data_IF_086430584973
#
_entry.id   IF_086430584973
#
_cell.length_a   1.000
_cell.length_b   1.000
_cell.length_c   1.000
_cell.angle_alpha   90.00
_cell.angle_beta   90.00
_cell.angle_gamma   90.00
#
_symmetry.space_group_name_H-M   'P 1'
#
loop_
_entity.id
_entity.type
_entity.pdbx_description
1 polymer ?
#
# COMPACT_ATOMS: atom_id res chain seq x y z
N UNK A 1 -4.56 -36.75 45.01
CA UNK A 1 -3.65 -35.87 44.13
C UNK A 1 -4.20 -35.76 43.04
N UNK A 2 -4.56 -34.95 41.77
CA UNK A 2 -4.95 -34.58 40.80
C UNK A 2 -6.00 -34.55 39.99
N UNK A 3 -6.83 -33.43 40.01
CA UNK A 3 -8.10 -33.74 38.88
C UNK A 3 -8.15 -31.89 38.45
N UNK A 4 -6.96 -30.92 38.55
CA UNK A 4 -7.21 -29.64 37.77
C UNK A 4 -7.15 -30.21 36.09
N UNK A 5 -8.71 -30.18 36.00
CA UNK A 5 -9.34 -30.85 34.42
C UNK A 5 -9.71 -28.94 34.17
N UNK A 6 -9.35 -28.39 33.34
CA UNK A 6 -9.59 -27.14 33.20
C UNK A 6 -10.31 -26.50 32.58
N UNK A 7 -11.05 -25.11 33.61
CA UNK A 7 -12.23 -24.83 33.04
C UNK A 7 -11.86 -23.40 32.26
N UNK A 8 -12.06 -23.81 30.86
CA UNK A 8 -11.72 -22.97 29.72
C UNK A 8 -13.15 -22.62 29.83
N UNK A 9 -13.33 -21.38 30.45
CA UNK A 9 -15.10 -20.77 30.82
C UNK A 9 -15.89 -20.86 29.28
N UNK A 10 -16.67 -20.78 29.11
CA UNK A 10 -17.60 -20.87 28.25
C UNK A 10 -17.19 -19.22 27.29
N UNK A 11 -17.27 -18.10 28.52
CA UNK A 11 -17.07 -17.27 27.78
C UNK A 11 -15.44 -16.89 26.77
N UNK A 12 -14.95 -18.08 27.57
CA UNK A 12 -13.01 -17.71 26.53
C UNK A 12 -13.05 -18.03 25.12
N UNK A 13 -14.14 -19.31 25.18
CA UNK A 13 -14.09 -19.96 23.46
C UNK A 13 -15.09 -18.76 23.05
N UNK A 14 -15.97 -17.93 23.42
CA UNK A 14 -16.57 -17.23 22.56
C UNK A 14 -16.15 -16.27 21.93
N UNK A 15 -15.30 -15.44 23.46
CA UNK A 15 -14.22 -13.96 23.05
C UNK A 15 -13.13 -14.38 22.32
N UNK A 16 -12.80 -16.07 21.79
CA UNK A 16 -11.76 -15.99 21.07
C UNK A 16 -12.14 -16.10 19.75
N UNK A 17 -13.74 -16.64 19.38
CA UNK A 17 -13.69 -16.77 17.73
C UNK A 17 -14.44 -15.36 17.33
N UNK A 18 -14.75 -14.78 18.39
CA UNK A 18 -15.01 -12.93 18.01
C UNK A 18 -13.51 -12.62 17.53
N UNK A 19 -12.43 -12.84 18.37
CA UNK A 19 -11.33 -12.16 18.46
C UNK A 19 -10.38 -12.69 17.06
N UNK A 20 -10.94 -13.89 16.73
CA UNK A 20 -10.34 -14.30 15.79
C UNK A 20 -11.13 -14.42 13.91
N UNK A 21 -12.25 -14.13 14.50
CA UNK A 21 -12.93 -13.45 13.40
C UNK A 21 -12.61 -12.16 13.28
N UNK A 22 -12.58 -11.11 13.86
CA UNK A 22 -11.43 -9.64 13.75
C UNK A 22 -10.36 -9.64 13.18
N UNK A 23 -9.13 -10.48 13.35
CA UNK A 23 -8.27 -10.94 12.76
C UNK A 23 -8.57 -11.41 11.47
N UNK A 24 -9.35 -12.21 11.26
CA UNK A 24 -9.12 -12.50 9.65
C UNK A 24 -10.01 -11.64 9.14
N UNK A 25 -10.98 -10.42 9.41
CA UNK A 25 -10.87 -9.64 8.48
C UNK A 25 -9.77 -8.58 8.59
N UNK A 26 -9.36 -8.03 9.53
CA UNK A 26 -8.24 -7.21 9.18
C UNK A 26 -6.92 -7.84 8.16
N UNK A 27 -6.75 -8.79 8.13
CA UNK A 27 -5.84 -9.97 7.06
C UNK A 27 -6.58 -9.83 5.95
N UNK A 28 -7.92 -10.21 5.95
CA UNK A 28 -8.29 -10.07 4.36
C UNK A 28 -8.64 -8.74 3.81
N UNK A 29 -8.30 -8.00 4.49
CA UNK A 29 -7.88 -6.25 4.11
C UNK A 29 -6.32 -6.14 3.44
N UNK A 30 -5.80 -6.70 4.41
CA UNK A 30 -4.40 -6.74 4.18
C UNK A 30 -4.11 -7.04 2.77
N UNK A 31 -4.99 -8.26 2.62
CA UNK A 31 -4.35 -9.20 1.37
C UNK A 31 -4.98 -8.55 0.11
N UNK A 32 -6.45 -7.72 0.64
CA UNK A 32 -7.02 -6.71 -0.51
C UNK A 32 -6.03 -5.77 -0.99
N UNK A 33 -5.54 -5.44 0.06
CA UNK A 33 -4.28 -4.15 -0.36
C UNK A 33 -3.25 -4.51 -1.14
N UNK A 34 -3.03 -5.30 -0.77
CA UNK A 34 -1.33 -6.22 -1.58
C UNK A 34 -1.82 -6.48 -3.05
N UNK A 35 -2.82 -7.08 -3.15
CA UNK A 35 -3.67 -7.25 -4.23
C UNK A 35 -3.66 -6.27 -5.53
N UNK A 36 -4.34 -5.46 -4.90
CA UNK A 36 -4.92 -3.83 -5.47
C UNK A 36 -3.83 -3.19 -5.70
N UNK A 37 -2.55 -3.20 -4.95
CA UNK A 37 -1.23 -2.73 -5.06
C UNK A 37 -0.83 -3.02 -6.18
N UNK A 38 -0.94 -4.75 -6.27
CA UNK A 38 -0.06 -5.21 -7.52
C UNK A 38 -0.76 -5.18 -8.89
N UNK A 39 -2.37 -4.71 -9.11
CA UNK A 39 -3.23 -4.38 -10.01
C UNK A 39 -2.41 -2.65 -10.75
N UNK A 40 -2.36 -2.03 -9.45
CA UNK A 40 -2.30 -0.25 -10.20
C UNK A 40 -0.40 -0.62 -10.00
N UNK A 41 0.29 -1.36 -9.62
CA UNK A 41 1.65 -1.01 -10.33
C UNK A 41 1.55 -1.80 -11.57
N UNK A 42 0.91 -2.65 -12.32
CA UNK A 42 0.63 -3.40 -13.49
C UNK A 42 0.50 -2.27 -14.07
N UNK A 43 -1.41 -1.61 -13.77
CA UNK A 43 -1.37 -0.62 -14.45
C UNK A 43 -0.71 0.63 -14.79
N UNK A 44 0.58 1.26 -13.93
CA UNK A 44 1.54 1.93 -14.27
C UNK A 44 2.83 1.82 -14.79
N UNK A 45 2.78 0.36 -15.10
CA UNK A 45 3.96 -0.58 -15.68
C UNK A 45 3.10 -0.07 -17.51
N UNK A 46 2.29 -0.87 -17.50
CA UNK A 46 1.31 -0.16 -18.86
C UNK A 46 1.17 0.41 -19.48
N UNK A 47 1.12 1.45 -18.48
CA UNK A 47 0.44 2.71 -19.24
C UNK A 47 1.52 3.67 -19.52
N UNK A 48 2.92 3.59 -18.88
CA UNK A 48 4.11 3.99 -18.93
C UNK A 48 4.71 3.64 -20.14
N UNK A 49 4.63 2.28 -20.13
CA UNK A 49 5.84 1.54 -21.55
C UNK A 49 4.91 1.13 -22.73
N UNK A 50 3.73 1.80 -22.63
CA UNK A 50 2.69 1.84 -23.70
C UNK A 50 2.69 2.99 -24.85
N UNK A 51 2.41 2.60 -26.44
CA UNK A 51 2.52 3.78 -27.00
C UNK A 51 1.50 4.77 -26.83
N UNK A 52 2.31 5.96 -27.31
CA UNK A 52 1.37 7.24 -26.37
C UNK A 52 0.04 6.87 -26.87
N UNK A 53 -0.33 6.50 -28.66
CA UNK A 53 -2.06 6.18 -29.17
C UNK A 53 -2.48 5.54 -28.23
N UNK A 54 -2.13 4.84 -27.24
CA UNK A 54 -3.04 3.92 -26.24
C UNK A 54 -3.05 4.36 -24.76
N UNK A 55 -2.41 5.13 -24.50
CA UNK A 55 -2.34 6.12 -23.53
C UNK A 55 -4.09 6.48 -22.63
N UNK A 56 -4.85 5.46 -21.99
CA UNK A 56 -5.72 6.23 -21.23
C UNK A 56 -5.44 7.62 -20.63
N UNK A 57 -6.13 8.36 -20.57
CA UNK A 57 -6.05 9.93 -19.78
C UNK A 57 -7.30 9.61 -19.15
N UNK A 58 -6.88 10.05 -17.43
CA UNK A 58 -7.60 9.99 -16.87
C UNK A 58 -8.12 11.41 -16.43
N UNK A 59 -7.09 12.13 -16.84
CA UNK A 59 -7.44 13.86 -16.38
C UNK A 59 -6.12 14.59 -17.51
N UNK A 60 -6.48 15.82 -17.26
CA UNK A 60 -5.70 16.61 -18.16
C UNK A 60 -4.61 16.48 -18.04
N UNK A 61 -3.83 16.69 -16.44
CA UNK A 61 -2.65 16.75 -15.73
C UNK A 61 -2.32 15.65 -15.97
N UNK A 62 -0.84 15.15 -16.70
CA UNK A 62 -0.37 13.96 -16.59
C UNK A 62 0.84 13.69 -14.83
N UNK A 63 1.38 14.90 -14.61
CA UNK A 63 1.17 14.80 -12.88
C UNK A 63 0.81 14.57 -12.07
N UNK A 64 -0.77 15.01 -12.10
CA UNK A 64 -1.50 14.23 -10.97
C UNK A 64 -1.91 12.94 -11.60
N UNK A 65 -1.93 12.39 -12.55
CA UNK A 65 -2.10 11.12 -12.56
C UNK A 65 -0.77 9.97 -12.18
N UNK A 66 0.39 11.00 -12.02
CA UNK A 66 1.34 9.75 -11.98
C UNK A 66 1.74 10.33 -10.44
N UNK A 67 1.13 11.63 -9.90
CA UNK A 67 1.01 11.52 -8.27
C UNK A 67 0.52 10.10 -7.31
N UNK A 68 -1.37 10.23 -8.26
CA UNK A 68 -1.92 9.59 -7.57
C UNK A 68 -1.36 8.12 -7.67
N UNK A 69 -1.03 7.73 -9.26
CA UNK A 69 -0.92 6.60 -9.43
C UNK A 69 0.08 5.78 -8.10
N UNK A 70 1.39 6.56 -8.15
CA UNK A 70 2.60 6.09 -7.40
C UNK A 70 2.31 6.39 -5.79
N UNK A 71 1.05 7.62 -5.22
CA UNK A 71 0.47 7.00 -4.04
C UNK A 71 -0.55 6.27 -3.56
N UNK A 72 -1.20 5.45 -4.57
CA UNK A 72 -2.21 4.02 -4.55
C UNK A 72 -0.86 3.21 -4.58
N UNK A 73 -0.20 2.60 -5.65
CA UNK A 73 0.91 1.60 -5.36
C UNK A 73 1.95 1.54 -3.87
N UNK A 74 2.25 2.72 -3.42
CA UNK A 74 2.93 2.39 -1.81
C UNK A 74 2.07 2.31 -0.86
N UNK A 75 0.71 3.25 -1.02
CA UNK A 75 -0.11 3.17 0.21
C UNK A 75 -0.98 2.21 0.43
N UNK A 76 -1.03 0.81 -0.53
CA UNK A 76 -2.00 -0.32 -0.53
C UNK A 76 -0.80 -1.10 -0.32
N UNK A 77 0.68 -1.18 -0.93
CA UNK A 77 1.78 -2.19 -0.02
C UNK A 77 1.95 -1.64 1.54
N UNK A 78 1.80 -0.15 1.84
CA UNK A 78 2.66 -0.31 3.19
C UNK A 78 1.58 -0.47 4.28
N UNK A 79 0.12 -0.29 3.69
CA UNK A 79 -0.99 -0.69 5.07
C UNK A 79 -1.51 -2.21 4.59
N UNK A 80 -0.21 -3.16 3.36
CA UNK A 80 -0.31 -4.65 3.54
C UNK A 80 0.72 -5.06 4.87
N UNK A 81 1.78 -4.19 4.70
CA UNK A 81 3.08 -4.59 5.29
C UNK A 81 3.96 -3.33 6.37
N UNK A 82 3.17 -2.36 7.03
CA UNK A 82 3.23 -1.57 7.70
C UNK A 82 5.01 -1.21 8.16
N UNK A 83 5.11 -2.73 8.62
CA UNK A 83 6.73 -2.74 9.35
C UNK A 83 7.70 -2.32 7.87
N UNK A 84 7.30 -2.74 6.60
CA UNK A 84 8.10 -2.94 5.81
C UNK A 84 8.31 -1.57 4.99
N UNK A 85 7.95 -0.35 5.79
CA UNK A 85 7.33 0.70 4.63
C UNK A 85 8.54 1.53 4.09
N UNK A 86 10.18 1.04 4.17
CA UNK A 86 11.28 1.86 4.19
C UNK A 86 10.99 1.06 2.57
N UNK A 87 11.61 0.05 2.58
CA UNK A 87 11.60 -1.29 1.95
C UNK A 87 10.61 -0.78 0.22
N UNK A 88 8.95 -0.74 0.79
CA UNK A 88 8.71 -0.58 -0.27
C UNK A 88 8.54 0.91 -0.58
N UNK A 89 8.92 1.84 0.05
CA UNK A 89 8.87 3.46 -1.15
C UNK A 89 10.38 3.56 -1.33
N UNK A 90 11.33 2.89 -0.83
CA UNK A 90 12.78 2.13 -2.12
C UNK A 90 12.30 1.66 -3.41
N UNK A 91 11.45 0.39 -3.51
CA UNK A 91 10.92 -0.12 -4.71
C UNK A 91 9.93 0.75 -5.33
N UNK A 92 9.16 1.54 -4.81
CA UNK A 92 8.52 2.31 -5.65
C UNK A 92 9.44 3.32 -6.12
N UNK A 93 10.13 4.21 -5.69
CA UNK A 93 10.83 5.39 -6.03
C UNK A 93 11.91 4.20 -7.28
N UNK A 94 12.53 3.19 -7.03
CA UNK A 94 13.30 2.51 -8.17
C UNK A 94 12.53 2.28 -8.93
N UNK A 95 11.17 1.45 -9.13
CA UNK A 95 10.36 1.25 -10.15
C UNK A 95 10.05 2.70 -10.83
N UNK A 96 9.96 4.28 -10.37
CA UNK A 96 10.30 4.99 -10.64
C UNK A 96 10.93 5.51 -11.59
N UNK A 97 12.00 5.56 -10.92
CA UNK A 97 13.25 5.52 -12.48
C UNK A 97 13.78 4.96 -12.85
N UNK A 98 13.37 3.56 -12.98
CA UNK A 98 13.44 2.70 -13.80
C UNK A 98 12.46 2.69 -15.14
N UNK A 99 11.10 2.95 -15.04
CA UNK A 99 10.32 3.50 -15.97
C UNK A 99 10.74 4.54 -16.58
N UNK A 100 11.93 5.72 -15.96
CA UNK A 100 11.77 7.43 -16.37
C UNK A 100 13.02 6.78 -17.85
N UNK A 101 13.89 5.58 -16.93
CA UNK A 101 14.99 5.30 -17.44
C UNK A 101 14.57 4.51 -18.91
N UNK A 102 13.73 4.01 -18.94
CA UNK A 102 13.22 2.81 -20.45
C UNK A 102 12.24 4.03 -21.49
N UNK A 103 11.86 5.04 -20.07
CA UNK A 103 11.17 6.27 -21.58
C UNK A 103 12.40 7.07 -22.00
N UNK A 104 13.69 7.47 -21.22
CA UNK A 104 14.57 7.69 -22.00
C UNK A 104 15.50 6.71 -23.55
N UNK A 105 15.32 5.57 -22.89
CA UNK A 105 15.68 5.02 -24.01
C UNK A 105 15.27 5.19 -25.47
N UNK A 106 13.75 5.98 -25.49
CA UNK A 106 13.29 6.40 -27.09
C UNK A 106 14.35 7.77 -27.36
N UNK A 107 14.65 7.46 -28.79
CA UNK A 107 15.26 8.48 -28.84
C UNK A 107 15.02 10.07 -28.83
N UNK A 108 13.31 10.36 -28.73
CA UNK A 108 13.00 11.79 -28.93
C UNK A 108 12.76 12.25 -27.19
N UNK A 109 13.56 11.93 -25.98
CA UNK A 109 12.64 12.58 -25.19
C UNK A 109 14.24 12.73 -24.18
N UNK A 110 14.39 14.19 -23.76
CA UNK A 110 15.12 14.11 -22.42
C UNK A 110 14.27 14.78 -21.43
N UNK A 111 13.70 13.64 -20.75
CA UNK A 111 12.73 14.23 -19.35
C UNK A 111 13.70 13.76 -18.17
N UNK A 112 14.86 13.96 -18.31
CA UNK A 112 15.74 13.37 -16.72
C UNK A 112 14.99 13.32 -15.56
N UNK A 113 14.86 14.51 -15.05
CA UNK A 113 14.18 15.26 -13.85
C UNK A 113 12.71 15.76 -13.09
N UNK A 114 11.83 16.09 -14.56
CA UNK A 114 10.58 16.34 -13.87
C UNK A 114 9.51 15.50 -13.12
N UNK A 115 9.91 14.38 -13.53
CA UNK A 115 8.46 13.38 -14.03
C UNK A 115 8.97 12.53 -12.93
N UNK A 116 10.34 12.60 -12.27
CA UNK A 116 10.21 12.01 -10.82
C UNK A 116 9.92 12.27 -9.59
N UNK A 117 9.33 13.58 -9.62
CA UNK A 117 9.21 14.08 -8.38
C UNK A 117 8.20 13.95 -8.27
N UNK A 118 7.10 13.79 -8.82
CA UNK A 118 5.92 13.63 -8.81
C UNK A 118 5.35 12.02 -8.35
N UNK A 119 6.47 11.35 -8.68
CA UNK A 119 6.30 9.77 -9.01
C UNK A 119 6.82 9.41 -7.21
N UNK A 120 8.10 10.43 -6.84
CA UNK A 120 8.62 10.26 -5.80
C UNK A 120 7.50 10.55 -4.47
N UNK A 121 7.20 12.17 -4.80
CA UNK A 121 6.23 12.67 -3.92
C UNK A 121 4.85 11.90 -3.60
N UNK A 122 4.39 11.34 -4.90
CA UNK A 122 3.16 10.21 -4.92
C UNK A 122 3.44 9.55 -3.65
N UNK A 123 4.46 8.52 -3.88
CA UNK A 123 4.96 7.22 -3.28
C UNK A 123 4.99 7.93 -1.84
N UNK A 124 5.47 8.80 -1.34
CA UNK A 124 5.86 9.65 -0.06
C UNK A 124 4.78 9.66 0.53
N UNK A 125 3.24 10.63 -0.18
CA UNK A 125 2.14 11.14 0.42
C UNK A 125 1.22 9.80 0.66
N UNK A 126 1.34 8.44 -0.52
CA UNK A 126 0.82 6.97 0.05
C UNK A 126 1.39 6.21 1.02
N UNK A 127 2.75 6.32 1.44
CA UNK A 127 3.44 6.19 2.43
C UNK A 127 3.29 6.37 3.87
N UNK A 128 3.28 8.01 3.64
CA UNK A 128 2.17 8.61 5.38
C UNK A 128 1.00 8.19 5.47
N UNK A 129 0.02 8.18 4.45
CA UNK A 129 -1.43 8.12 4.57
C UNK A 129 -1.79 6.96 5.17
N UNK A 130 -0.53 5.50 4.68
CA UNK A 130 -1.08 3.97 5.18
C UNK A 130 -0.32 3.95 6.08
N UNK A 131 0.74 4.61 6.49
CA UNK A 131 1.21 4.70 8.45
C UNK A 131 0.27 5.63 9.37
N UNK A 132 -0.13 6.56 9.20
CA UNK A 132 -1.22 7.42 9.70
C UNK A 132 -2.28 6.35 10.07
N UNK A 133 -3.27 5.68 9.19
CA UNK A 133 -3.99 4.76 9.24
C UNK A 133 -3.58 3.46 9.85
N UNK A 134 -2.49 3.02 9.82
CA UNK A 134 -2.09 1.88 10.42
C UNK A 134 -1.79 2.32 12.24
N UNK A 135 -1.33 3.68 12.33
CA UNK A 135 -1.23 3.97 13.18
C UNK A 135 -2.92 4.69 14.70
N UNK A 136 -3.84 4.95 13.16
CA UNK A 136 -4.65 5.17 14.06
C UNK A 136 -5.40 3.91 14.18
N UNK A 137 -5.68 3.29 13.16
CA UNK A 137 -6.83 1.70 13.70
C UNK A 137 -6.04 0.88 15.09
N UNK A 138 -5.06 1.32 15.10
CA UNK A 138 -3.92 0.73 16.41
C UNK A 138 -4.35 1.28 17.88
N UNK A 139 -4.29 2.63 17.65
CA UNK A 139 -4.95 3.36 18.57
C UNK A 139 -6.49 2.80 19.28
N UNK A 140 -7.42 3.07 18.61
CA UNK A 140 -8.92 2.38 18.74
C UNK A 140 -8.89 1.15 19.08
N UNK A 141 -7.76 0.27 18.45
CA UNK A 141 -7.95 -0.90 18.82
C UNK A 141 -7.17 -1.24 20.30
N UNK A 142 -6.72 0.06 21.05
CA UNK A 142 -6.27 -0.47 22.64
C UNK A 142 -7.66 0.08 23.43
N UNK A 143 -7.99 -0.69 24.20
CA UNK A 143 -9.08 -0.48 25.10
C UNK A 143 -8.67 0.38 26.01
N UNK A 144 -9.07 1.12 26.32
CA UNK A 144 -8.45 2.07 27.52
C UNK A 144 -8.57 1.11 29.12
N UNK A 145 -7.50 0.98 29.19
CA UNK A 145 -7.06 0.51 31.07
C UNK A 145 -7.58 0.99 31.18
N UNK A 146 -8.64 1.75 31.87
CA UNK A 146 -8.87 2.42 32.87
C UNK A 146 -8.74 1.77 34.05
N UNK A 147 -7.69 1.92 34.99
CA UNK A 147 -7.44 1.40 35.79
C UNK A 147 -8.41 2.66 37.08
#
# INVERSE_FOLDING_TARGET
MNQAVGRETWLGRCLGRIARALDRHAEALRVAAALLGLVLAAIVVFSTLSPLALRPMLTSDADVERFLAFAGVAGCFVFAAPKRWLLILGLAVVLGAGLEAAQNLRPDRHGLWHDLDWKAAGACFGTALALASHALLRRLARPERRD
#
